data_IF_267496830684
#
_entry.id   IF_267496830684
#
_cell.length_a   1.000
_cell.length_b   1.000
_cell.length_c   1.000
_cell.angle_alpha   90.00
_cell.angle_beta   90.00
_cell.angle_gamma   90.00
#
_symmetry.space_group_name_H-M   'P 1'
#
loop_
_entity.id
_entity.type
_entity.pdbx_description
1 polymer ?
#
# COMPACT_ATOMS: atom_id res chain seq x y z
N UNK A 1 -93.53 24.03 -0.55
CA UNK A 1 -91.69 24.89 0.13
C UNK A 1 -90.61 23.88 -0.41
N UNK A 2 -89.81 24.71 -1.35
CA UNK A 2 -88.56 23.93 -1.43
C UNK A 2 -88.21 22.70 -2.37
N UNK A 3 -87.30 22.62 -3.10
CA UNK A 3 -86.54 23.72 -4.08
C UNK A 3 -85.89 22.66 -4.90
N UNK A 4 -85.29 22.89 -6.21
CA UNK A 4 -84.66 22.15 -7.03
C UNK A 4 -82.92 22.23 -6.83
N UNK A 5 -82.37 21.17 -6.91
CA UNK A 5 -80.88 21.93 -7.59
C UNK A 5 -80.44 20.25 -8.37
N UNK A 6 -80.35 20.16 -9.62
CA UNK A 6 -79.24 19.73 -10.67
C UNK A 6 -77.88 19.94 -9.88
N UNK A 7 -76.63 19.33 -10.55
CA UNK A 7 -75.51 18.88 -9.88
C UNK A 7 -74.47 17.81 -10.26
N UNK A 8 -74.37 17.45 -11.41
CA UNK A 8 -72.84 17.46 -12.40
C UNK A 8 -72.51 16.08 -11.85
N UNK A 9 -72.51 15.03 -12.58
CA UNK A 9 -71.38 14.08 -12.71
C UNK A 9 -70.00 14.55 -13.35
N UNK A 10 -69.06 15.13 -12.91
CA UNK A 10 -68.05 15.64 -13.97
C UNK A 10 -66.19 15.62 -13.44
N UNK A 11 -65.30 14.82 -13.61
CA UNK A 11 -64.14 15.17 -13.43
C UNK A 11 -63.82 14.64 -12.13
N UNK A 12 -63.24 13.16 -11.78
CA UNK A 12 -61.99 12.72 -10.91
C UNK A 12 -61.47 11.63 -11.54
N UNK A 13 -61.25 11.84 -12.96
CA UNK A 13 -60.72 10.14 -13.87
C UNK A 13 -59.62 10.94 -14.57
N UNK A 14 -58.04 10.85 -14.68
CA UNK A 14 -57.07 10.89 -15.63
C UNK A 14 -56.82 12.47 -15.76
N UNK A 15 -56.34 12.62 -14.48
CA UNK A 15 -54.45 13.49 -15.24
C UNK A 15 -53.73 12.61 -14.39
N UNK A 16 -53.58 11.53 -14.83
CA UNK A 16 -52.34 9.87 -15.10
C UNK A 16 -51.62 11.27 -16.03
N UNK A 17 -50.76 11.96 -15.72
CA UNK A 17 -49.59 12.55 -16.85
C UNK A 17 -49.13 11.75 -18.06
N UNK A 18 -49.25 11.59 -18.86
CA UNK A 18 -48.88 11.03 -20.26
C UNK A 18 -47.35 10.84 -19.89
N UNK A 19 -46.82 9.80 -18.85
CA UNK A 19 -45.68 9.11 -19.09
C UNK A 19 -45.64 8.69 -20.67
N UNK A 20 -45.53 9.14 -21.66
CA UNK A 20 -45.81 8.52 -22.98
C UNK A 20 -45.01 7.15 -23.13
N UNK A 21 -46.15 6.21 -23.38
CA UNK A 21 -45.43 5.24 -24.02
C UNK A 21 -44.70 5.06 -24.53
N UNK A 22 -43.11 4.54 -24.17
CA UNK A 22 -42.00 4.54 -24.99
C UNK A 22 -42.21 3.74 -26.44
N UNK A 23 -41.83 4.88 -27.37
CA UNK A 23 -42.29 3.93 -28.91
C UNK A 23 -41.45 3.47 -29.13
N UNK A 24 -41.63 1.89 -30.10
CA UNK A 24 -41.39 1.09 -29.98
C UNK A 24 -40.16 1.38 -31.32
N UNK A 25 -38.79 0.93 -31.25
CA UNK A 25 -37.80 1.11 -32.47
C UNK A 25 -37.16 -0.42 -32.07
N UNK A 26 -36.22 -0.67 -33.44
CA UNK A 26 -36.05 -1.19 -33.53
C UNK A 26 -34.36 -1.46 -32.60
N UNK A 27 -33.63 -2.72 -32.09
CA UNK A 27 -32.84 -2.78 -31.01
C UNK A 27 -31.77 -1.97 -31.39
N UNK A 28 -30.96 -0.60 -30.93
CA UNK A 28 -29.68 0.13 -31.65
C UNK A 28 -28.70 -0.86 -30.99
N UNK A 29 -27.78 -0.57 -31.94
CA UNK A 29 -26.22 -0.69 -31.33
C UNK A 29 -25.29 -0.31 -30.66
N UNK A 30 -25.19 -0.91 -29.53
CA UNK A 30 -24.02 -0.34 -28.48
C UNK A 30 -23.04 -0.57 -28.91
N UNK A 31 -21.71 0.39 -28.94
CA UNK A 31 -20.25 0.43 -28.84
C UNK A 31 -19.71 1.07 -27.30
N UNK A 32 -18.82 0.17 -26.99
CA UNK A 32 -18.26 1.10 -25.77
C UNK A 32 -16.71 1.24 -25.79
N UNK A 33 -15.94 2.40 -25.62
CA UNK A 33 -14.76 2.66 -26.12
C UNK A 33 -14.07 3.31 -24.72
N UNK A 34 -12.58 2.79 -24.27
CA UNK A 34 -12.08 3.29 -23.32
C UNK A 34 -11.18 4.49 -23.32
N UNK A 35 -11.00 5.40 -23.03
CA UNK A 35 -10.59 7.04 -23.29
C UNK A 35 -9.39 7.51 -22.01
N UNK A 36 -8.58 7.99 -22.16
CA UNK A 36 -8.01 8.37 -21.13
C UNK A 36 -8.52 8.46 -19.89
N UNK A 37 -9.79 9.16 -19.74
CA UNK A 37 -9.89 10.05 -18.51
C UNK A 37 -11.52 9.89 -18.38
N UNK A 38 -12.31 8.81 -19.96
CA UNK A 38 -14.15 8.88 -19.99
C UNK A 38 -13.87 7.54 -20.11
N UNK A 39 -15.37 6.80 -20.28
CA UNK A 39 -15.53 5.68 -21.31
C UNK A 39 -16.52 6.26 -21.86
N UNK A 40 -16.50 5.76 -23.31
CA UNK A 40 -17.48 6.19 -24.31
C UNK A 40 -18.70 5.33 -24.91
N UNK A 41 -20.21 5.91 -24.53
CA UNK A 41 -20.94 4.54 -24.98
C UNK A 41 -21.89 5.27 -26.03
N UNK A 42 -21.44 4.76 -26.78
CA UNK A 42 -22.13 4.77 -28.57
C UNK A 42 -23.41 4.07 -28.97
N UNK A 43 -24.66 4.62 -29.09
CA UNK A 43 -26.01 3.81 -29.24
C UNK A 43 -26.23 4.63 -30.65
N UNK A 44 -26.23 3.71 -31.63
CA UNK A 44 -26.37 3.84 -32.74
C UNK A 44 -28.01 3.04 -33.97
N UNK A 45 -28.77 3.61 -34.46
CA UNK A 45 -29.65 2.94 -35.04
C UNK A 45 -31.00 3.62 -36.00
N UNK A 46 -31.20 2.93 -36.84
CA UNK A 46 -31.89 4.27 -37.82
C UNK A 46 -33.25 4.52 -37.58
N UNK A 47 -33.76 3.61 -36.47
CA UNK A 47 -35.46 4.26 -36.01
C UNK A 47 -35.33 5.02 -34.42
N UNK A 48 -34.01 5.14 -34.07
CA UNK A 48 -33.38 5.39 -33.04
C UNK A 48 -34.29 7.09 -32.63
N UNK A 49 -35.44 7.20 -31.85
CA UNK A 49 -36.19 8.12 -31.63
C UNK A 49 -35.12 9.58 -30.88
N UNK A 50 -35.05 10.73 -31.56
CA UNK A 50 -34.66 12.14 -31.46
C UNK A 50 -35.29 12.40 -29.42
N UNK A 51 -34.29 12.67 -28.89
CA UNK A 51 -35.25 13.05 -27.65
C UNK A 51 -35.32 11.72 -26.38
N UNK A 52 -35.40 10.68 -27.14
CA UNK A 52 -35.15 9.18 -25.97
C UNK A 52 -34.42 9.28 -24.79
N UNK A 53 -34.58 8.90 -23.65
CA UNK A 53 -33.82 9.15 -22.22
C UNK A 53 -32.96 7.96 -22.59
N UNK A 54 -31.57 8.48 -22.44
CA UNK A 54 -30.37 6.93 -22.26
C UNK A 54 -29.79 7.38 -21.05
N UNK A 55 -29.51 6.23 -20.37
CA UNK A 55 -29.27 5.90 -18.96
C UNK A 55 -27.60 5.21 -19.28
N UNK A 56 -26.84 5.25 -18.28
CA UNK A 56 -25.69 4.44 -18.87
C UNK A 56 -24.98 4.44 -17.19
N UNK A 57 -25.36 3.21 -16.65
CA UNK A 57 -24.52 3.21 -15.32
C UNK A 57 -23.55 2.07 -15.34
N UNK A 58 -22.51 2.99 -14.51
CA UNK A 58 -21.28 2.05 -14.11
C UNK A 58 -21.56 1.59 -12.72
N UNK A 59 -21.10 -0.09 -12.56
CA UNK A 59 -21.39 -0.66 -10.98
C UNK A 59 -19.96 -1.02 -10.55
N UNK A 60 -19.47 -0.01 -9.65
CA UNK A 60 -18.21 0.84 -9.16
C UNK A 60 -18.32 0.25 -7.61
N UNK A 61 -16.68 -0.26 -6.97
CA UNK A 61 -17.02 -0.41 -5.59
C UNK A 61 -17.37 0.55 -4.61
N UNK A 62 -17.57 1.90 -5.02
CA UNK A 62 -18.12 2.67 -4.39
C UNK A 62 -19.18 3.33 -4.79
N UNK A 63 -20.09 2.13 -5.52
CA UNK A 63 -21.39 2.24 -5.51
C UNK A 63 -21.81 2.66 -7.10
N UNK A 64 -23.02 2.93 -7.14
CA UNK A 64 -23.53 3.20 -8.92
C UNK A 64 -22.93 4.58 -9.37
N UNK A 65 -22.43 4.60 -10.69
CA UNK A 65 -22.03 5.62 -11.55
C UNK A 65 -23.71 5.68 -12.60
N UNK A 66 -24.31 7.07 -12.29
CA UNK A 66 -25.26 6.71 -13.47
C UNK A 66 -25.19 8.46 -14.24
N UNK A 67 -25.07 8.09 -15.60
CA UNK A 67 -24.76 9.19 -16.44
C UNK A 67 -26.38 9.25 -17.67
N UNK A 68 -26.65 10.47 -17.76
CA UNK A 68 -28.06 10.28 -18.81
C UNK A 68 -27.40 11.23 -19.93
N UNK A 69 -28.37 11.54 -21.01
CA UNK A 69 -28.24 12.11 -22.06
C UNK A 69 -29.83 11.75 -22.81
N UNK A 70 -30.20 12.67 -23.70
CA UNK A 70 -31.38 11.86 -25.03
C UNK A 70 -30.30 12.08 -25.85
N UNK A 71 -30.97 11.43 -27.00
CA UNK A 71 -30.77 10.82 -28.20
C UNK A 71 -30.69 12.26 -29.31
N UNK A 72 -29.71 12.30 -30.29
CA UNK A 72 -30.22 12.95 -31.53
C UNK A 72 -30.69 11.89 -32.11
N UNK A 73 -31.38 12.29 -33.32
CA UNK A 73 -31.72 11.52 -34.62
C UNK A 73 -30.94 10.37 -34.64
N UNK A 74 -31.34 8.91 -34.57
CA UNK A 74 -30.33 8.28 -35.02
C UNK A 74 -29.06 7.72 -34.08
N UNK A 75 -28.58 8.69 -33.48
CA UNK A 75 -27.36 8.16 -32.22
C UNK A 75 -27.45 8.89 -31.00
N UNK A 76 -26.85 8.24 -30.05
CA UNK A 76 -26.22 9.20 -28.83
C UNK A 76 -24.87 9.05 -28.76
N UNK A 77 -23.86 9.82 -28.09
CA UNK A 77 -22.64 9.60 -27.35
C UNK A 77 -23.33 9.80 -25.68
N UNK A 78 -22.73 9.00 -25.18
CA UNK A 78 -22.24 9.26 -23.57
C UNK A 78 -20.88 9.17 -23.27
N UNK A 79 -20.79 10.36 -22.50
CA UNK A 79 -19.24 10.43 -21.55
C UNK A 79 -19.71 10.19 -20.02
N UNK A 80 -19.09 8.77 -19.74
CA UNK A 80 -19.09 9.08 -18.27
C UNK A 80 -17.71 8.99 -17.43
N UNK A 81 -17.63 9.76 -17.09
CA UNK A 81 -16.22 10.44 -16.17
C UNK A 81 -15.57 9.14 -15.36
N UNK A 82 -14.73 7.99 -16.09
CA UNK A 82 -14.26 6.89 -15.17
C UNK A 82 -12.85 6.81 -15.63
N UNK A 83 -11.61 6.77 -14.52
CA UNK A 83 -10.36 6.99 -14.90
C UNK A 83 -10.15 5.23 -14.04
N UNK A 84 -11.11 4.48 -13.44
CA UNK A 84 -10.13 3.48 -12.55
C UNK A 84 -10.11 2.15 -13.67
N UNK A 85 -9.16 1.55 -13.02
CA UNK A 85 -8.29 0.44 -13.72
C UNK A 85 -9.44 -0.79 -12.86
N UNK A 86 -8.92 -2.03 -13.83
CA UNK A 86 -9.88 -3.36 -13.70
C UNK A 86 -10.99 -2.85 -14.51
N UNK A 87 -12.12 -4.73 -13.89
CA UNK A 87 -13.25 -4.63 -14.72
C UNK A 87 -14.10 -4.04 -14.07
N UNK A 88 -15.16 -3.70 -14.77
CA UNK A 88 -16.29 -2.57 -14.83
C UNK A 88 -17.37 -2.93 -15.02
N UNK A 89 -18.72 -3.67 -14.66
CA UNK A 89 -19.52 -4.07 -15.15
C UNK A 89 -20.53 -2.80 -15.19
N UNK A 90 -21.09 -2.94 -16.59
CA UNK A 90 -22.20 -1.55 -17.08
C UNK A 90 -23.40 -2.07 -17.33
N UNK A 91 -24.46 -1.00 -17.40
CA UNK A 91 -25.35 -1.24 -17.92
C UNK A 91 -26.00 -0.42 -18.67
N UNK A 92 -26.68 -0.23 -20.26
CA UNK A 92 -27.32 1.21 -20.62
C UNK A 92 -28.79 0.63 -21.10
N UNK A 93 -29.49 1.56 -20.50
CA UNK A 93 -30.68 1.81 -20.94
C UNK A 93 -31.40 3.00 -21.89
N UNK A 94 -32.12 2.45 -22.78
CA UNK A 94 -32.91 3.33 -23.84
C UNK A 94 -34.02 2.76 -24.42
N UNK A 95 -35.12 3.28 -23.93
CA UNK A 95 -36.80 2.67 -24.16
C UNK A 95 -37.26 1.63 -23.68
N UNK A 96 -37.32 0.37 -24.50
CA UNK A 96 -37.90 -0.78 -24.07
C UNK A 96 -35.96 -1.52 -23.80
N UNK A 97 -35.30 -1.24 -24.48
CA UNK A 97 -33.96 -1.85 -24.57
C UNK A 97 -32.90 -1.73 -23.44
N UNK A 98 -32.52 -2.88 -22.92
CA UNK A 98 -31.16 -3.17 -22.12
C UNK A 98 -29.87 -3.99 -22.87
N UNK A 99 -28.80 -2.92 -22.17
CA UNK A 99 -27.50 -3.57 -22.44
C UNK A 99 -26.21 -3.71 -21.32
N UNK A 100 -25.88 -5.00 -20.91
CA UNK A 100 -25.36 -5.15 -19.81
C UNK A 100 -24.11 -5.67 -20.70
N UNK A 101 -22.95 -5.61 -19.79
CA UNK A 101 -21.84 -5.84 -20.29
C UNK A 101 -20.76 -5.38 -19.48
N UNK A 102 -19.75 -5.99 -19.53
CA UNK A 102 -18.16 -5.40 -18.59
C UNK A 102 -17.33 -4.61 -19.54
N UNK A 103 -16.43 -3.63 -18.69
CA UNK A 103 -15.55 -3.08 -19.72
C UNK A 103 -14.49 -3.29 -18.46
N UNK A 104 -13.21 -3.69 -19.42
CA UNK A 104 -11.59 -3.77 -18.88
C UNK A 104 -10.65 -2.45 -18.93
N UNK A 105 -10.56 -1.84 -18.08
CA UNK A 105 -9.48 -0.59 -18.23
C UNK A 105 -7.84 -1.32 -17.61
N UNK A 106 -7.09 -1.38 -18.50
CA UNK A 106 -5.71 -1.23 -17.98
C UNK A 106 -5.40 0.19 -17.03
N UNK A 107 -4.32 0.05 -15.75
CA UNK A 107 -4.18 1.00 -15.33
C UNK A 107 -3.01 1.38 -16.59
N UNK A 108 -2.76 3.03 -16.25
CA UNK A 108 -1.48 3.60 -17.15
C UNK A 108 -0.23 3.63 -16.63
N UNK A 109 0.69 4.64 -16.92
CA UNK A 109 2.16 4.34 -17.19
C UNK A 109 2.31 4.85 -15.40
N UNK A 110 3.05 4.34 -14.80
CA UNK A 110 3.74 4.93 -13.30
C UNK A 110 3.72 6.78 -13.38
N UNK A 111 3.83 7.16 -12.29
CA UNK A 111 4.58 8.67 -12.33
C UNK A 111 4.96 8.54 -10.73
N UNK A 112 6.27 9.54 -10.93
CA UNK A 112 7.71 9.58 -10.17
C UNK A 112 6.65 11.14 -9.36
N UNK A 113 7.16 10.71 -8.24
CA UNK A 113 8.05 10.17 -7.00
C UNK A 113 7.44 9.07 -6.65
N UNK A 114 8.01 7.36 -6.67
CA UNK A 114 7.60 6.75 -6.20
C UNK A 114 7.63 6.57 -4.62
N UNK A 115 6.07 6.38 -3.96
CA UNK A 115 6.24 6.81 -2.82
C UNK A 115 7.15 5.13 -2.16
N UNK A 116 8.71 5.42 -1.67
CA UNK A 116 8.78 3.75 -0.94
C UNK A 116 8.45 3.93 0.43
N UNK A 117 8.13 2.95 0.94
CA UNK A 117 7.68 2.68 2.15
C UNK A 117 8.32 1.40 2.86
N UNK A 118 9.54 2.11 3.21
CA UNK A 118 10.87 0.67 4.08
C UNK A 118 9.99 0.89 5.78
N UNK A 119 9.84 -0.48 6.01
CA UNK A 119 9.38 -0.80 7.58
C UNK A 119 10.58 -1.41 8.10
N UNK A 120 10.67 -0.50 9.50
CA UNK A 120 11.81 -0.43 10.09
C UNK A 120 12.66 0.52 9.96
N UNK A 121 12.45 1.82 10.16
CA UNK A 121 14.12 2.68 9.44
C UNK A 121 15.24 2.10 10.75
N UNK A 122 15.20 1.46 11.27
CA UNK A 122 16.23 0.60 12.05
C UNK A 122 16.22 0.04 12.33
N UNK A 123 17.59 -1.49 11.63
CA UNK A 123 17.24 -2.70 11.84
C UNK A 123 18.51 -3.11 12.85
N UNK A 124 18.61 -4.38 13.69
CA UNK A 124 19.78 -5.50 14.24
C UNK A 124 20.34 -5.98 12.76
N UNK A 125 21.72 -5.97 13.00
CA UNK A 125 22.34 -6.75 11.35
C UNK A 125 22.58 -8.47 11.84
N UNK A 126 22.26 -8.52 13.01
CA UNK A 126 21.56 -10.17 13.96
C UNK A 126 20.30 -10.50 13.82
N UNK A 127 18.98 -9.57 13.52
CA UNK A 127 17.59 -9.56 13.59
C UNK A 127 17.47 -10.39 12.48
N UNK A 128 16.61 -11.54 13.12
CA UNK A 128 15.65 -12.65 12.36
C UNK A 128 14.92 -12.09 11.39
N UNK A 129 14.26 -11.01 11.47
CA UNK A 129 13.00 -10.79 10.47
C UNK A 129 13.86 -9.03 9.80
N UNK A 130 14.41 -9.09 8.69
CA UNK A 130 15.08 -8.10 7.91
C UNK A 130 13.59 -7.18 7.84
N UNK A 131 14.53 -5.59 7.66
CA UNK A 131 13.09 -4.68 7.17
C UNK A 131 12.87 -4.90 5.80
N UNK A 132 11.70 -4.75 5.20
CA UNK A 132 10.89 -4.74 4.06
C UNK A 132 10.95 -3.43 3.45
N UNK A 133 10.83 -3.31 2.35
CA UNK A 133 10.17 -2.26 1.24
C UNK A 133 9.21 -2.63 0.89
N UNK A 134 7.92 -1.58 0.95
CA UNK A 134 6.80 -1.77 0.25
C UNK A 134 6.11 -0.42 -0.55
N UNK A 135 5.90 -0.85 -1.67
CA UNK A 135 5.62 0.58 -2.61
C UNK A 135 4.56 0.07 -3.40
N UNK A 136 3.75 1.24 -3.83
CA UNK A 136 2.51 1.13 -4.51
C UNK A 136 2.63 2.04 -5.48
N UNK A 137 3.04 1.37 -6.99
CA UNK A 137 3.57 2.32 -8.00
C UNK A 137 2.41 2.49 -8.49
N UNK A 138 2.16 3.90 -8.55
CA UNK A 138 0.68 4.47 -9.07
C UNK A 138 1.06 5.01 -10.76
N UNK A 139 -0.42 5.35 -11.71
CA UNK A 139 0.06 5.96 -12.47
C UNK A 139 -0.88 7.50 -11.82
N UNK A 140 -1.29 8.26 -13.16
CA UNK A 140 -1.76 9.75 -13.03
C UNK A 140 -3.27 9.92 -12.57
N UNK A 141 -3.95 8.29 -12.08
CA UNK A 141 -5.22 8.43 -11.96
C UNK A 141 -4.94 7.75 -10.07
N UNK A 142 -3.78 7.54 -9.92
CA UNK A 142 -4.14 6.57 -8.27
C UNK A 142 -4.14 5.06 -8.76
N UNK A 143 -3.87 4.61 -10.12
CA UNK A 143 -4.29 3.17 -10.21
C UNK A 143 -3.00 2.20 -10.41
N UNK A 144 -2.91 1.30 -9.39
CA UNK A 144 -1.84 0.34 -9.61
C UNK A 144 -1.29 -0.27 -10.65
N UNK A 145 0.38 0.10 -11.03
CA UNK A 145 0.58 -0.46 -12.12
C UNK A 145 1.20 -2.16 -12.05
N UNK A 146 0.95 -2.16 -13.24
CA UNK A 146 1.47 -4.20 -13.12
C UNK A 146 2.81 -3.99 -13.47
N UNK A 147 3.62 -3.58 -14.39
CA UNK A 147 4.79 -3.16 -14.18
C UNK A 147 5.91 -3.49 -13.26
N UNK A 148 6.67 -4.44 -13.33
CA UNK A 148 7.37 -4.86 -11.99
C UNK A 148 8.54 -3.67 -11.34
N UNK A 149 9.08 -3.66 -10.17
CA UNK A 149 9.83 -2.92 -9.73
C UNK A 149 11.08 -3.06 -9.62
N UNK A 150 12.03 -2.31 -10.43
CA UNK A 150 13.33 -2.68 -10.05
C UNK A 150 13.94 -2.36 -8.65
N UNK A 151 14.49 -2.56 -7.67
CA UNK A 151 14.60 -2.50 -6.44
C UNK A 151 16.13 -2.39 -6.52
N UNK A 152 17.16 -1.41 -5.78
CA UNK A 152 18.92 -1.44 -5.67
C UNK A 152 18.84 -1.25 -4.34
N UNK A 153 19.54 -1.46 -3.80
CA UNK A 153 20.14 -1.67 -2.47
C UNK A 153 21.48 -1.20 -2.35
N UNK A 154 21.99 -0.64 -1.67
CA UNK A 154 23.36 -0.22 -1.57
C UNK A 154 23.22 -0.34 0.09
N UNK A 155 24.33 -1.41 0.74
CA UNK A 155 24.81 -1.92 2.02
C UNK A 155 26.36 -0.92 2.07
N UNK A 156 26.09 -0.80 3.48
CA UNK A 156 27.10 0.11 4.26
C UNK A 156 28.67 -0.96 3.48
N UNK A 157 28.88 -2.19 3.41
CA UNK A 157 30.08 -3.34 3.60
C UNK A 157 30.24 -3.00 1.63
N UNK A 158 29.21 -2.10 1.00
CA UNK A 158 29.65 -1.57 -0.35
C UNK A 158 29.06 -2.80 -1.09
N UNK A 159 28.55 -3.48 -1.32
CA UNK A 159 27.61 -5.08 -1.90
C UNK A 159 26.60 -4.19 -2.41
N UNK A 160 26.09 -3.95 -3.62
CA UNK A 160 24.97 -3.43 -4.30
C UNK A 160 23.96 -4.79 -4.60
N UNK A 161 22.93 -4.68 -3.97
CA UNK A 161 21.71 -5.80 -4.60
C UNK A 161 20.63 -5.09 -5.40
N UNK A 162 20.23 -5.64 -6.40
CA UNK A 162 19.20 -5.64 -7.23
C UNK A 162 18.42 -6.65 -7.77
N UNK A 163 16.99 -6.72 -7.59
CA UNK A 163 15.81 -7.44 -7.64
C UNK A 163 14.28 -6.75 -8.68
N UNK A 164 13.86 -7.55 -9.27
CA UNK A 164 12.98 -7.31 -9.71
C UNK A 164 11.84 -7.94 -9.32
N UNK A 165 11.01 -7.05 -8.51
CA UNK A 165 10.16 -7.48 -7.58
C UNK A 165 8.76 -7.53 -8.05
N UNK A 166 7.95 -8.26 -8.76
CA UNK A 166 6.34 -8.08 -9.29
C UNK A 166 5.34 -7.10 -8.57
N UNK A 167 4.77 -6.51 -8.98
CA UNK A 167 3.59 -5.91 -8.35
C UNK A 167 2.25 -7.37 -8.41
N UNK A 168 1.88 -7.80 -7.13
CA UNK A 168 0.75 -9.00 -6.80
C UNK A 168 0.09 -7.68 -5.69
N UNK A 169 -1.59 -8.16 -5.64
CA UNK A 169 -2.50 -7.51 -5.03
C UNK A 169 -2.32 -6.30 -4.81
N UNK A 170 -1.96 -5.27 -5.73
CA UNK A 170 -1.77 -4.19 -5.72
C UNK A 170 -0.40 -3.61 -5.32
N UNK A 171 0.51 -4.37 -4.34
CA UNK A 171 1.59 -4.12 -3.94
C UNK A 171 2.62 -4.39 -4.35
N UNK A 172 3.93 -4.12 -4.73
CA UNK A 172 4.98 -4.39 -4.94
C UNK A 172 5.82 -4.46 -3.41
N UNK A 173 6.67 -5.80 -2.83
CA UNK A 173 7.54 -5.64 -1.73
C UNK A 173 8.83 -6.93 -1.70
N UNK A 174 9.50 -6.39 -1.26
CA UNK A 174 11.15 -7.18 -1.21
C UNK A 174 11.54 -6.97 0.50
N UNK A 175 11.82 -7.90 1.07
CA UNK A 175 13.18 -7.99 2.01
C UNK A 175 14.17 -7.57 1.89
N UNK A 176 14.66 -6.14 2.38
CA UNK A 176 16.20 -5.80 2.35
C UNK A 176 16.98 -6.69 3.39
N UNK A 177 18.05 -7.61 2.74
CA UNK A 177 19.05 -8.34 3.48
C UNK A 177 19.89 -7.26 3.73
N UNK A 178 20.24 -7.06 5.77
CA UNK A 178 21.27 -5.97 6.38
C UNK A 178 22.63 -6.35 5.89
N UNK A 179 22.83 -7.83 5.69
CA UNK A 179 24.36 -8.23 5.78
C UNK A 179 24.79 -8.03 6.98
N UNK A 180 26.25 -7.98 7.17
CA UNK A 180 26.83 -7.96 8.66
C UNK A 180 27.67 -6.74 8.61
N UNK A 181 27.83 -5.54 8.11
CA UNK A 181 28.11 -4.58 8.90
C UNK A 181 27.02 -3.16 8.86
N UNK A 182 27.44 -2.67 10.19
CA UNK A 182 26.52 -1.64 10.40
C UNK A 182 26.79 -0.23 9.49
N UNK A 183 25.90 0.76 9.47
CA UNK A 183 25.72 2.19 8.86
C UNK A 183 24.68 2.18 7.66
N UNK A 184 24.72 3.07 7.22
CA UNK A 184 23.03 2.95 6.32
C UNK A 184 23.04 2.28 4.91
N UNK A 185 21.81 1.45 4.74
CA UNK A 185 21.57 0.95 3.68
C UNK A 185 20.75 1.90 3.15
N UNK A 186 21.07 2.37 1.63
CA UNK A 186 19.95 3.14 0.82
C UNK A 186 19.44 2.42 0.03
N UNK A 187 17.87 2.31 -0.03
CA UNK A 187 17.19 1.98 -1.26
C UNK A 187 16.48 2.38 -2.01
N UNK A 188 16.63 2.12 -3.37
CA UNK A 188 16.02 3.34 -4.70
C UNK A 188 15.04 2.00 -5.81
N UNK A 189 14.10 3.13 -6.19
CA UNK A 189 13.15 1.86 -6.83
C UNK A 189 13.02 2.57 -8.47
N UNK A 190 12.59 1.88 -9.13
CA UNK A 190 12.19 2.67 -10.43
C UNK A 190 10.86 1.41 -11.20
N UNK A 191 10.70 1.82 -12.27
CA UNK A 191 9.32 0.96 -12.86
C UNK A 191 9.19 2.04 -13.56
N UNK A 192 8.97 1.31 -15.07
CA UNK A 192 8.60 1.67 -16.31
C UNK A 192 9.60 3.33 -16.52
N UNK A 193 9.02 4.53 -16.69
CA UNK A 193 9.65 5.82 -16.82
C UNK A 193 9.84 6.53 -15.10
N UNK A 194 8.95 5.40 -14.52
CA UNK A 194 9.25 6.15 -12.83
C UNK A 194 10.42 6.30 -12.06
N UNK A 195 10.73 7.12 -11.43
CA UNK A 195 11.91 6.57 -10.01
C UNK A 195 11.00 7.40 -9.22
N UNK A 196 11.42 6.70 -7.79
CA UNK A 196 11.33 6.75 -6.21
C UNK A 196 12.35 7.29 -5.67
N UNK A 197 12.11 8.48 -4.92
CA UNK A 197 13.11 8.57 -3.76
C UNK A 197 13.91 8.08 -3.49
N UNK A 198 15.22 8.32 -2.81
CA UNK A 198 15.97 6.89 -1.96
C UNK A 198 15.13 7.13 -0.28
N UNK A 199 15.04 5.51 -0.25
CA UNK A 199 15.03 4.94 1.14
C UNK A 199 15.94 5.10 1.51
N UNK A 200 16.07 5.29 3.07
CA UNK A 200 16.86 4.55 4.39
C UNK A 200 16.90 3.67 5.05
N UNK A 201 17.56 3.09 5.71
CA UNK A 201 17.54 1.92 7.10
C UNK A 201 19.00 1.94 7.89
N UNK A 202 18.84 2.37 8.88
CA UNK A 202 20.12 1.88 9.84
C UNK A 202 20.36 0.51 10.06
N UNK A 203 21.21 0.23 9.95
CA UNK A 203 21.82 -1.38 10.06
C UNK A 203 22.58 -0.93 11.51
N UNK A 204 22.26 -1.21 12.43
CA UNK A 204 22.37 -1.38 13.95
C UNK A 204 23.32 -2.42 14.50
N UNK A 205 24.22 -2.28 15.32
CA UNK A 205 24.90 -3.23 15.71
C UNK A 205 24.20 -4.41 16.53
N UNK A 206 24.90 -6.08 15.97
CA UNK A 206 23.33 -6.97 16.88
C UNK A 206 23.66 -7.26 18.11
N UNK A 207 23.95 -8.09 18.94
CA UNK A 207 24.05 -8.42 20.30
C UNK A 207 25.66 -8.42 20.62
N UNK A 208 25.81 -7.61 22.05
CA UNK A 208 27.69 -8.38 22.13
C UNK A 208 28.10 -9.51 22.59
N UNK A 209 29.13 -9.26 21.97
CA UNK A 209 30.08 -10.83 21.98
C UNK A 209 30.23 -10.62 23.36
N UNK A 210 31.32 -10.00 24.48
CA UNK A 210 32.12 -9.81 24.89
C UNK A 210 32.42 -8.74 26.07
N UNK A 211 31.93 -8.29 27.01
CA UNK A 211 32.36 -7.98 27.90
C UNK A 211 33.89 -7.93 28.99
N UNK A 212 34.59 -7.20 28.61
CA UNK A 212 35.62 -7.02 29.53
C UNK A 212 35.89 -5.65 29.83
N UNK A 213 35.74 -5.22 31.43
CA UNK A 213 35.67 -3.97 31.71
C UNK A 213 37.31 -3.39 31.82
N UNK A 214 37.39 -2.31 31.11
CA UNK A 214 38.81 -2.28 31.35
C UNK A 214 39.08 -1.45 32.91
N UNK A 215 40.08 -2.31 33.65
CA UNK A 215 40.31 -2.51 35.08
C UNK A 215 39.19 -2.67 36.24
N UNK A 216 38.68 -3.96 35.52
CA UNK A 216 37.27 -4.48 36.80
C UNK A 216 36.43 -3.55 36.93
N UNK A 217 35.60 -4.17 37.56
CA UNK A 217 33.75 -3.76 37.89
C UNK A 217 34.57 -2.71 39.04
N UNK A 218 34.10 -0.97 39.11
CA UNK A 218 34.28 -0.13 40.24
C UNK A 218 32.89 -0.51 40.92
N UNK A 219 33.29 -0.69 42.57
CA UNK A 219 32.38 -0.74 43.39
C UNK A 219 30.74 -1.75 43.00
N UNK A 220 31.07 -3.40 43.04
CA UNK A 220 30.43 -4.20 42.95
C UNK A 220 29.51 -4.50 44.48
N UNK A 221 28.27 -3.51 44.36
CA UNK A 221 27.23 -3.67 45.34
C UNK A 221 25.92 -4.09 45.39
N UNK A 222 25.27 -4.21 46.12
CA UNK A 222 23.93 -4.49 45.77
C UNK A 222 22.87 -3.96 44.61
N UNK A 223 23.40 -2.74 44.39
CA UNK A 223 22.93 -1.26 43.80
C UNK A 223 23.35 -1.11 42.74
N UNK A 224 24.48 -2.27 42.10
CA UNK A 224 24.96 -2.28 40.77
C UNK A 224 26.46 -1.84 40.58
N UNK A 225 27.61 -1.94 39.91
CA UNK A 225 28.70 -1.37 39.19
C UNK A 225 29.30 -0.59 38.21
N UNK A 226 29.75 0.25 38.61
CA UNK A 226 30.29 0.76 36.86
C UNK A 226 31.42 0.66 36.70
N UNK A 227 31.30 -0.14 35.40
CA UNK A 227 32.45 -0.70 34.51
C UNK A 227 32.44 0.21 33.39
N UNK A 228 33.96 0.38 32.80
CA UNK A 228 34.67 0.62 31.88
C UNK A 228 34.59 0.22 30.95
N UNK A 229 34.31 0.77 29.76
CA UNK A 229 34.91 0.06 27.90
C UNK A 229 35.29 1.18 27.00
N UNK A 230 36.93 0.93 26.92
CA UNK A 230 37.29 1.82 25.77
C UNK A 230 36.31 1.44 24.32
N UNK A 231 36.04 0.45 23.92
CA UNK A 231 35.40 -0.06 22.84
C UNK A 231 34.19 -1.40 23.03
N UNK A 232 32.69 -1.14 22.91
CA UNK A 232 31.79 -2.18 22.79
C UNK A 232 31.57 -2.47 21.35
N UNK A 233 31.62 -3.35 20.85
CA UNK A 233 31.45 -4.71 20.00
C UNK A 233 30.36 -5.43 19.65
N UNK A 234 29.68 -5.69 18.35
CA UNK A 234 28.77 -6.94 18.44
C UNK A 234 29.33 -8.40 18.27
N UNK A 235 28.54 -9.76 18.09
CA UNK A 235 29.38 -10.67 17.71
C UNK A 235 29.89 -10.57 16.62
N UNK A 236 29.27 -9.90 15.57
CA UNK A 236 30.10 -9.51 14.00
C UNK A 236 31.21 -8.93 14.28
N UNK A 237 32.21 -8.09 14.76
CA UNK A 237 33.20 -7.10 15.23
C UNK A 237 32.26 -5.67 15.38
N UNK A 238 31.14 -5.54 14.59
CA UNK A 238 30.74 -4.29 14.63
C UNK A 238 31.34 -2.88 16.34
N UNK A 239 31.43 -2.31 15.83
CA UNK A 239 31.88 -0.74 17.23
C UNK A 239 30.02 -0.45 17.13
N UNK A 240 29.68 -0.22 18.30
CA UNK A 240 28.68 0.25 19.15
C UNK A 240 29.22 1.99 19.76
N UNK A 241 28.79 2.19 18.97
CA UNK A 241 28.84 3.93 19.32
C UNK A 241 27.72 4.54 20.48
N UNK A 242 27.97 6.14 20.68
CA UNK A 242 27.05 6.53 21.86
C UNK A 242 25.88 6.69 21.67
N UNK A 243 25.21 6.30 22.63
CA UNK A 243 23.70 6.76 22.20
C UNK A 243 22.80 5.26 21.41
N UNK A 244 23.98 4.38 20.63
CA UNK A 244 23.25 3.27 20.47
C UNK A 244 22.57 2.16 21.35
N UNK A 245 21.72 1.91 21.58
CA UNK A 245 20.77 0.72 22.16
C UNK A 245 21.53 -0.86 21.90
N UNK A 246 22.47 -1.04 22.72
CA UNK A 246 22.90 -2.52 22.79
C UNK A 246 22.19 -3.33 24.04
N UNK A 247 22.27 -4.48 23.94
CA UNK A 247 21.62 -5.70 24.39
C UNK A 247 22.83 -6.72 24.53
N UNK A 248 22.69 -6.57 25.54
CA UNK A 248 23.63 -7.72 26.57
C UNK A 248 22.63 -9.56 27.02
N UNK A 249 23.06 -10.11 26.18
CA UNK A 249 22.35 -11.80 26.42
C UNK A 249 22.93 -12.35 27.55
N UNK A 250 22.52 -12.96 28.84
CA UNK A 250 23.24 -13.73 29.59
C UNK A 250 22.32 -14.47 29.66
N UNK A 251 22.82 -15.91 30.62
CA UNK A 251 21.70 -16.47 31.02
C UNK A 251 21.50 -16.90 32.94
N UNK A 252 20.50 -16.57 33.78
CA UNK A 252 20.07 -16.80 35.08
C UNK A 252 18.89 -17.47 35.07
N UNK A 253 19.19 -18.67 36.12
CA UNK A 253 18.52 -19.78 36.42
C UNK A 253 17.57 -20.96 35.29
N UNK A 254 18.50 -20.64 34.34
CA UNK A 254 17.99 -21.19 32.97
C UNK A 254 17.36 -20.27 31.90
N UNK A 255 16.90 -18.91 32.14
CA UNK A 255 16.34 -18.10 31.42
C UNK A 255 17.35 -17.18 31.05
N UNK A 256 17.09 -17.42 29.35
CA UNK A 256 17.87 -15.97 28.69
C UNK A 256 16.91 -14.43 29.24
N UNK A 257 18.46 -13.89 29.72
CA UNK A 257 17.89 -12.26 30.27
C UNK A 257 18.36 -11.43 29.32
N UNK A 258 17.90 -10.50 28.45
CA UNK A 258 18.39 -9.53 27.60
C UNK A 258 18.34 -7.76 29.07
N UNK A 259 19.58 -7.74 28.62
CA UNK A 259 19.82 -6.02 29.72
C UNK A 259 20.28 -4.95 28.65
N UNK A 260 19.16 -4.33 28.46
CA UNK A 260 19.93 -3.09 27.89
C UNK A 260 20.83 -2.64 28.46
N UNK A 261 21.71 -1.92 27.30
CA UNK A 261 22.75 -1.49 28.13
C UNK A 261 22.72 0.19 27.18
N UNK A 262 22.83 1.50 27.59
CA UNK A 262 22.77 2.92 27.00
C UNK A 262 24.68 3.20 27.09
N UNK A 263 25.37 2.81 26.33
CA UNK A 263 26.66 3.08 26.81
C UNK A 263 26.82 4.79 26.63
N UNK A 264 27.04 5.73 27.36
CA UNK A 264 27.41 6.87 27.43
C UNK A 264 29.38 7.43 27.35
N UNK A 265 29.64 7.87 26.56
CA UNK A 265 31.15 7.94 26.81
C UNK A 265 32.05 6.83 27.15
N UNK A 266 31.77 5.53 26.50
CA UNK A 266 32.58 4.57 26.90
C UNK A 266 32.31 4.31 28.64
N UNK A 267 31.39 4.66 29.08
CA UNK A 267 30.38 4.11 30.81
C UNK A 267 29.38 3.60 30.25
N UNK A 268 29.41 2.31 30.84
CA UNK A 268 27.81 1.54 31.01
C UNK A 268 27.47 1.47 32.45
N UNK A 269 26.40 1.85 33.29
CA UNK A 269 25.98 1.73 34.40
C UNK A 269 25.71 -0.04 34.46
N UNK A 270 25.99 -1.06 34.74
CA UNK A 270 25.79 -2.29 34.99
C UNK A 270 25.02 -2.27 36.57
N UNK A 271 23.63 -2.70 36.24
CA UNK A 271 22.91 -3.09 37.05
C UNK A 271 22.67 -4.82 36.77
N UNK A 272 23.73 -5.60 36.80
CA UNK A 272 23.57 -6.92 37.17
C UNK A 272 23.49 -7.87 38.15
N UNK A 273 22.15 -8.86 38.44
CA UNK A 273 22.28 -9.24 39.95
C UNK A 273 23.17 -10.81 39.50
N UNK A 274 24.23 -10.56 40.07
CA UNK A 274 24.71 -11.93 40.60
C UNK A 274 25.59 -12.99 39.61
N UNK A 275 25.84 -12.63 38.76
CA UNK A 275 26.76 -13.47 37.42
C UNK A 275 28.56 -13.04 37.85
N UNK A 276 28.92 -13.96 37.99
CA UNK A 276 30.99 -13.72 37.66
C UNK A 276 31.12 -13.94 35.97
N UNK A 277 30.75 -14.23 35.32
CA UNK A 277 31.33 -13.93 33.83
C UNK A 277 29.42 -13.90 33.16
N UNK A 278 29.40 -13.28 32.05
CA UNK A 278 28.39 -13.16 31.33
C UNK A 278 28.80 -14.09 29.88
N UNK A 279 28.34 -15.13 30.02
CA UNK A 279 28.86 -15.89 28.68
C UNK A 279 27.86 -15.99 27.70
N UNK A 280 28.00 -15.09 26.64
CA UNK A 280 27.28 -15.21 25.46
C UNK A 280 26.53 -16.39 24.82
N UNK A 281 25.93 -17.51 25.26
CA UNK A 281 25.56 -18.74 24.26
C UNK A 281 24.59 -18.09 23.13
N UNK A 282 24.32 -18.49 22.09
CA UNK A 282 23.53 -18.57 21.27
C UNK A 282 22.68 -19.62 21.42
N UNK A 283 21.68 -19.82 21.70
CA UNK A 283 20.74 -21.37 21.17
C UNK A 283 19.83 -20.72 19.83
N UNK A 284 20.13 -21.68 19.29
CA UNK A 284 19.02 -21.37 17.37
C UNK A 284 17.67 -21.07 17.65
N UNK A 285 17.16 -20.13 17.59
CA UNK A 285 16.03 -20.30 17.40
C UNK A 285 15.43 -21.05 16.04
N UNK A 286 15.38 -21.94 16.35
CA UNK A 286 14.12 -23.17 15.31
C UNK A 286 14.45 -23.41 14.20
N UNK A 287 15.03 -25.18 14.11
CA UNK A 287 13.81 -25.57 12.90
C UNK A 287 12.44 -25.98 13.52
N UNK A 288 11.53 -25.13 13.40
CA UNK A 288 10.13 -25.74 13.38
C UNK A 288 9.56 -24.68 12.26
#
# INVERSE_FOLDING_TARGET
>A
MRRALLGVPALLVLLAACAGTPRPFARPSLTVSVQPDDLRFTLAGPDLPAGEPVEASLFGPAGETVTRARTQAGQVTLRVPFVRAGVTPFEVRVGPHRFTGQVRREPGEPVSPLTLKVGGRAVRVTQPRPPALVLHPTDRHGNVTRLPVTVRMERPDGVTLRRVVPVEHLTAWVFLPPGRVTGLMSVTAVTGGAAGESGEVDLLPGPLSQLRPEGGQRGAGPLGGVARWSELRDRLGNRVVENEAAVLTGQEDGWNVQVPLTPVAGEAAVGWPGAESPEAEELPFGER
#
